data_IF_156685529278
#
_entry.id   IF_156685529278
#
_cell.length_a   1.000
_cell.length_b   1.000
_cell.length_c   1.000
_cell.angle_alpha   90.00
_cell.angle_beta   90.00
_cell.angle_gamma   90.00
#
_symmetry.space_group_name_H-M   'P 1'
#
loop_
_entity.id
_entity.type
_entity.pdbx_description
1 polymer ?
#
# COMPACT_ATOMS: atom_id res chain seq x y z
N UNK A 1 -0.86 16.45 -13.28
CA UNK A 1 -0.71 15.52 -11.90
C UNK A 1 -0.43 17.19 -11.05
N UNK A 2 -1.01 17.45 -10.16
CA UNK A 2 -0.87 18.35 -8.87
C UNK A 2 -1.27 17.92 -8.00
N UNK A 3 -0.29 17.78 -6.80
CA UNK A 3 -0.33 17.78 -5.40
C UNK A 3 -0.79 18.89 -4.49
N UNK A 4 -2.03 19.27 -5.41
CA UNK A 4 -2.72 20.24 -4.42
C UNK A 4 -2.53 21.74 -4.34
N UNK A 5 -1.16 21.69 -3.83
CA UNK A 5 -0.26 23.11 -3.82
C UNK A 5 -0.03 23.74 -4.63
N UNK A 6 -0.31 24.05 -5.72
CA UNK A 6 0.47 24.41 -6.77
C UNK A 6 1.96 24.34 -7.21
N UNK A 7 2.57 23.03 -6.58
CA UNK A 7 4.09 22.56 -6.45
C UNK A 7 3.90 21.19 -7.06
N UNK A 8 5.01 21.18 -8.10
CA UNK A 8 5.47 19.62 -8.75
C UNK A 8 5.88 19.03 -7.36
N UNK A 9 5.31 18.23 -6.82
CA UNK A 9 6.45 17.04 -5.89
C UNK A 9 5.82 15.67 -6.53
N UNK A 10 7.06 14.93 -6.24
CA UNK A 10 7.09 13.73 -6.74
C UNK A 10 5.97 12.89 -6.09
N UNK A 11 5.04 12.39 -6.55
CA UNK A 11 3.74 11.75 -5.36
C UNK A 11 5.16 10.30 -4.45
N UNK A 12 4.94 10.46 -3.28
CA UNK A 12 5.34 9.57 -2.46
C UNK A 12 4.72 7.90 -2.98
N UNK A 13 5.69 7.27 -3.46
CA UNK A 13 5.35 5.82 -3.64
C UNK A 13 5.21 4.44 -2.69
N UNK A 14 3.89 4.19 -2.73
CA UNK A 14 3.53 3.49 -1.40
C UNK A 14 2.67 2.39 -2.02
N UNK A 15 2.37 1.40 -1.76
CA UNK A 15 1.92 -0.30 -2.05
C UNK A 15 0.79 -0.08 -0.83
N UNK A 16 -0.67 -0.41 -1.11
CA UNK A 16 -1.55 -0.78 0.04
C UNK A 16 -2.20 -2.42 -0.49
N UNK A 17 -2.44 -3.19 0.35
CA UNK A 17 -3.16 -4.20 0.80
C UNK A 17 -4.92 -3.48 1.18
N UNK A 18 -5.60 -3.83 0.41
CA UNK A 18 -7.03 -3.35 1.28
C UNK A 18 -8.09 -4.32 0.70
N UNK A 19 -8.46 -4.64 1.79
CA UNK A 19 -9.94 -5.76 2.25
C UNK A 19 -11.13 -5.28 1.34
N UNK A 20 -11.97 -6.52 0.95
CA UNK A 20 -13.03 -6.15 0.87
C UNK A 20 -14.07 -5.19 1.38
N UNK A 21 -14.09 -4.98 2.87
CA UNK A 21 -14.61 -4.08 3.46
C UNK A 21 -14.34 -2.52 3.36
N UNK A 22 -12.89 -2.22 2.85
CA UNK A 22 -12.06 -1.15 2.46
C UNK A 22 -11.41 -0.37 3.55
N UNK A 23 -11.24 -1.86 5.03
CA UNK A 23 -10.04 -1.87 5.59
C UNK A 23 -8.66 -2.04 4.99
N UNK A 24 -7.57 -1.29 5.40
CA UNK A 24 -6.16 -1.47 4.75
C UNK A 24 -5.86 -2.43 5.72
N UNK A 25 -5.20 -3.29 5.02
CA UNK A 25 -4.77 -4.57 6.15
C UNK A 25 -2.93 -4.55 5.65
N UNK A 26 -2.39 -3.86 4.61
CA UNK A 26 -1.06 -3.63 4.83
C UNK A 26 -0.75 -2.59 4.42
N UNK A 27 0.16 -1.69 4.84
CA UNK A 27 0.47 -0.02 4.34
C UNK A 27 2.18 0.06 4.13
N UNK A 28 2.61 -0.35 3.20
CA UNK A 28 4.35 -0.05 2.57
C UNK A 28 4.40 1.11 2.15
N UNK A 29 5.22 2.56 2.96
CA UNK A 29 5.18 3.48 2.13
C UNK A 29 6.57 4.14 2.87
N UNK A 30 7.61 4.38 1.07
CA UNK A 30 9.33 4.67 1.44
C UNK A 30 8.89 5.98 0.71
N UNK A 31 10.16 6.80 0.91
CA UNK A 31 10.65 8.08 0.17
C UNK A 31 11.53 7.40 -0.55
N UNK A 32 12.07 6.49 -0.62
CA UNK A 32 13.20 5.51 -1.65
C UNK A 32 12.12 4.87 -2.69
N UNK A 33 12.32 5.69 -3.57
CA UNK A 33 11.24 5.09 -4.95
C UNK A 33 12.40 4.16 -5.24
N UNK A 34 13.21 3.35 -4.64
CA UNK A 34 14.00 2.07 -4.91
C UNK A 34 12.98 0.94 -4.32
N UNK A 35 12.62 1.34 -2.77
CA UNK A 35 12.03 -0.07 -2.57
C UNK A 35 11.09 -0.02 -2.85
N UNK A 36 11.01 -1.50 -3.43
CA UNK A 36 9.42 -2.08 -3.40
C UNK A 36 8.97 -2.79 -1.96
N UNK A 37 7.41 -2.94 -1.51
CA UNK A 37 7.04 -4.38 -1.05
C UNK A 37 7.39 -5.49 -2.08
N UNK A 38 7.71 -6.14 -1.41
CA UNK A 38 7.94 -7.93 -2.17
C UNK A 38 6.34 -8.35 -2.17
N UNK A 39 6.36 -8.92 -3.44
CA UNK A 39 5.01 -8.95 -3.61
C UNK A 39 4.07 -10.52 -2.83
N UNK A 40 5.40 -11.25 -2.46
CA UNK A 40 4.89 -12.09 -1.34
C UNK A 40 4.20 -11.29 0.14
N UNK A 41 4.78 -10.69 0.59
CA UNK A 41 4.60 -9.99 1.64
C UNK A 41 3.11 -9.21 1.29
N UNK A 42 2.73 -8.75 0.12
CA UNK A 42 1.12 -8.77 -0.23
C UNK A 42 0.46 -9.35 -0.21
N UNK A 43 0.51 -10.84 -0.75
CA UNK A 43 -0.10 -12.12 -0.73
C UNK A 43 -0.41 -12.30 0.72
N UNK A 44 0.26 -12.54 1.24
CA UNK A 44 0.94 -13.08 2.42
C UNK A 44 -0.53 -12.25 3.48
N UNK A 45 -0.64 -10.61 3.35
CA UNK A 45 -1.57 -9.94 4.16
C UNK A 45 -2.69 -10.58 3.70
N UNK A 46 -3.24 -10.38 2.28
CA UNK A 46 -4.67 -11.24 2.10
C UNK A 46 -4.99 -12.34 2.81
N UNK A 47 -3.83 -13.25 2.53
CA UNK A 47 -4.25 -14.50 3.14
C UNK A 47 -4.86 -14.94 4.56
N UNK A 48 -3.78 -13.62 5.39
CA UNK A 48 -3.80 -13.79 7.08
C UNK A 48 -5.46 -13.09 7.30
N UNK A 49 -5.41 -12.08 6.35
CA UNK A 49 -6.88 -11.10 6.29
C UNK A 49 -8.16 -12.27 6.14
N UNK A 50 -8.17 -13.08 5.51
CA UNK A 50 -9.12 -14.29 5.13
C UNK A 50 -9.19 -14.80 6.12
N UNK A 51 -7.84 -15.55 6.65
CA UNK A 51 -8.31 -16.70 7.80
C UNK A 51 -8.77 -16.14 9.50
N UNK A 52 -8.79 -14.61 9.11
CA UNK A 52 -9.60 -13.80 10.21
C UNK A 52 -11.36 -13.87 10.42
N UNK A 53 -11.70 -14.03 8.46
CA UNK A 53 -12.77 -13.25 8.59
C UNK A 53 -13.56 -15.02 8.83
N UNK A 54 -13.04 -16.44 8.88
CA UNK A 54 -13.37 -17.50 9.01
C UNK A 54 -13.65 -18.01 10.20
#
# INVERSE_FOLDING_TARGET
MHNGDGRWSLPMPATYVVAKGGGILLAHVSPDYRTRLEPQAALAALTSSAAAAA
#
